data_IF_470425875460
#
_entry.id   IF_470425875460
#
_cell.length_a   1.000
_cell.length_b   1.000
_cell.length_c   1.000
_cell.angle_alpha   90.00
_cell.angle_beta   90.00
_cell.angle_gamma   90.00
#
_symmetry.space_group_name_H-M   'P 1'
#
loop_
_entity.id
_entity.type
_entity.pdbx_description
1 polymer ?
#
# COMPACT_ATOMS: atom_id res chain seq x y z
N UNK A 1 14.40 10.23 -26.17
CA UNK A 1 14.13 9.25 -25.09
C UNK A 1 13.80 8.20 -24.85
N UNK A 2 13.31 7.25 -25.14
CA UNK A 2 12.36 6.06 -24.63
C UNK A 2 11.52 6.29 -23.51
N UNK A 3 10.33 6.34 -23.55
CA UNK A 3 9.33 6.07 -22.62
C UNK A 3 9.48 6.06 -21.11
N UNK A 4 10.88 5.30 -20.83
CA UNK A 4 10.73 4.69 -19.43
C UNK A 4 12.18 4.62 -19.50
N UNK A 5 13.55 5.13 -20.02
CA UNK A 5 14.89 5.24 -20.36
C UNK A 5 15.39 6.28 -19.15
N UNK A 6 14.94 7.14 -18.93
CA UNK A 6 15.17 8.30 -17.73
C UNK A 6 14.98 7.49 -16.16
N UNK A 7 13.95 6.81 -15.88
CA UNK A 7 13.67 5.80 -14.67
C UNK A 7 14.46 5.16 -14.59
N UNK A 8 15.10 4.28 -15.99
CA UNK A 8 16.00 2.88 -15.51
C UNK A 8 17.05 3.45 -15.26
N UNK A 9 17.58 4.59 -16.12
CA UNK A 9 18.95 5.41 -15.60
C UNK A 9 18.89 5.70 -14.03
N UNK A 10 17.99 5.91 -14.38
CA UNK A 10 17.92 6.92 -12.33
C UNK A 10 17.87 5.57 -11.16
N UNK A 11 17.27 4.44 -11.57
CA UNK A 11 17.48 3.71 -10.56
C UNK A 11 18.70 2.61 -10.53
N UNK A 12 19.45 3.09 -11.65
CA UNK A 12 20.96 2.47 -12.15
C UNK A 12 22.09 3.04 -11.27
N UNK A 13 21.46 4.68 -10.78
CA UNK A 13 22.35 5.70 -10.28
C UNK A 13 21.91 5.34 -8.96
N UNK A 14 20.99 5.55 -8.65
CA UNK A 14 20.95 4.89 -7.05
C UNK A 14 21.98 3.83 -6.69
N UNK A 15 21.94 2.85 -7.56
CA UNK A 15 23.20 1.67 -7.35
C UNK A 15 24.62 1.84 -7.36
N UNK A 16 24.43 2.92 -7.94
CA UNK A 16 26.44 3.46 -8.35
C UNK A 16 26.48 2.88 -10.01
N UNK A 17 25.32 2.85 -10.32
CA UNK A 17 25.90 1.82 -12.08
C UNK A 17 25.55 3.09 -12.84
N UNK A 18 25.83 3.01 -14.00
CA UNK A 18 25.79 3.52 -14.96
C UNK A 18 25.44 3.12 -16.49
N UNK A 19 24.13 3.39 -17.19
CA UNK A 19 23.95 2.99 -18.21
C UNK A 19 25.16 2.94 -19.46
N UNK A 20 26.31 3.89 -19.42
CA UNK A 20 26.96 3.97 -20.19
C UNK A 20 28.02 2.90 -19.92
N UNK A 21 28.12 2.26 -18.85
CA UNK A 21 28.81 1.10 -18.48
C UNK A 21 28.87 -0.62 -18.69
N UNK A 22 27.64 -0.17 -19.25
CA UNK A 22 27.23 -1.54 -19.82
C UNK A 22 27.96 -2.51 -21.07
N UNK A 23 28.29 -3.44 -20.25
CA UNK A 23 29.11 -4.23 -21.48
C UNK A 23 30.55 -4.80 -21.05
N UNK A 24 31.19 -3.82 -19.85
CA UNK A 24 32.49 -3.78 -19.26
C UNK A 24 32.16 -5.09 -18.51
N UNK A 25 33.61 -5.17 -18.30
CA UNK A 25 33.98 -7.08 -17.36
C UNK A 25 32.67 -6.75 -16.58
N UNK A 26 32.77 -5.69 -15.28
CA UNK A 26 32.34 -5.61 -14.06
C UNK A 26 31.04 -5.10 -14.11
N UNK A 27 30.51 -4.88 -15.40
CA UNK A 27 29.05 -4.67 -15.79
C UNK A 27 28.55 -5.54 -16.92
N UNK A 28 28.16 -6.75 -17.00
CA UNK A 28 27.44 -7.08 -18.10
C UNK A 28 25.89 -6.69 -18.83
N UNK A 29 25.68 -7.11 -20.31
CA UNK A 29 24.33 -6.95 -20.57
C UNK A 29 23.73 -8.12 -19.50
N UNK A 30 24.00 -9.04 -19.07
CA UNK A 30 23.20 -9.96 -18.45
C UNK A 30 23.15 -9.38 -17.01
N UNK A 31 23.77 -8.59 -16.44
CA UNK A 31 23.27 -7.78 -14.85
C UNK A 31 22.49 -6.85 -15.43
N UNK A 32 22.64 -6.09 -16.41
CA UNK A 32 21.56 -5.10 -16.78
C UNK A 32 20.11 -5.98 -16.83
N UNK A 33 20.46 -7.12 -17.30
CA UNK A 33 19.17 -7.63 -17.85
C UNK A 33 18.55 -8.07 -16.71
N UNK A 34 19.19 -8.90 -15.39
CA UNK A 34 18.33 -9.38 -14.28
C UNK A 34 18.02 -8.10 -13.41
N UNK A 35 19.09 -7.03 -13.57
CA UNK A 35 18.45 -5.67 -12.74
C UNK A 35 17.25 -5.25 -13.52
N UNK A 36 16.81 -5.07 -14.45
CA UNK A 36 15.87 -4.66 -15.26
C UNK A 36 14.85 -5.59 -14.80
N UNK A 37 14.87 -6.85 -14.86
CA UNK A 37 13.77 -7.63 -14.62
C UNK A 37 13.21 -7.66 -13.31
N UNK A 38 14.30 -7.66 -12.17
CA UNK A 38 13.72 -7.50 -10.58
C UNK A 38 13.55 -6.56 -9.90
N UNK A 39 13.83 -5.07 -10.89
CA UNK A 39 13.14 -3.65 -10.57
C UNK A 39 11.52 -3.46 -11.07
N UNK A 40 11.42 -4.36 -12.69
CA UNK A 40 10.25 -4.02 -12.97
C UNK A 40 8.83 -4.76 -12.64
N UNK A 41 9.95 -5.52 -11.78
CA UNK A 41 8.42 -6.64 -10.79
C UNK A 41 8.61 -6.25 -9.19
N UNK A 42 9.32 -5.16 -8.97
CA UNK A 42 9.61 -5.31 -7.38
C UNK A 42 8.57 -3.47 -7.39
N UNK A 43 8.72 -3.19 -6.06
CA UNK A 43 7.69 -2.24 -5.07
C UNK A 43 8.81 -0.97 -5.13
N UNK A 44 8.44 0.05 -4.69
CA UNK A 44 9.56 1.35 -4.28
C UNK A 44 10.64 1.33 -4.87
N UNK A 45 10.59 1.19 -6.54
CA UNK A 45 11.24 1.86 -7.51
C UNK A 45 11.02 3.18 -8.39
N UNK A 46 11.41 3.59 -9.33
CA UNK A 46 11.17 4.36 -10.32
C UNK A 46 11.22 4.04 -11.39
N UNK A 47 11.79 2.96 -12.02
CA UNK A 47 11.09 2.03 -12.99
C UNK A 47 9.80 1.11 -12.85
N UNK A 48 9.62 0.73 -11.87
CA UNK A 48 8.10 0.12 -11.20
C UNK A 48 7.34 1.13 -11.20
N UNK A 49 7.37 2.31 -11.03
CA UNK A 49 6.51 3.55 -10.96
C UNK A 49 5.65 3.48 -12.78
N UNK A 50 6.95 4.03 -13.48
CA UNK A 50 6.76 4.06 -14.53
C UNK A 50 6.17 3.22 -15.70
N UNK A 51 6.37 1.65 -15.13
CA UNK A 51 5.66 0.70 -15.41
C UNK A 51 4.13 0.54 -15.44
N UNK A 52 4.08 0.75 -14.01
CA UNK A 52 2.78 0.27 -13.21
C UNK A 52 1.89 1.44 -12.47
N UNK A 53 2.31 2.62 -12.66
CA UNK A 53 2.00 3.78 -12.14
C UNK A 53 2.20 4.14 -11.01
N UNK A 54 1.62 5.17 -10.35
CA UNK A 54 1.91 5.72 -8.62
C UNK A 54 2.10 4.74 -7.63
N UNK A 55 0.93 3.68 -8.12
CA UNK A 55 0.86 2.75 -7.14
C UNK A 55 2.07 1.49 -6.65
N UNK A 56 2.63 1.56 -7.91
CA UNK A 56 4.51 0.85 -7.51
C UNK A 56 5.01 1.78 -7.21
N UNK A 57 4.97 2.88 -6.49
CA UNK A 57 5.97 3.69 -5.47
C UNK A 57 5.46 3.41 -4.17
N UNK A 58 4.80 2.90 -3.97
CA UNK A 58 4.60 2.02 -2.34
C UNK A 58 4.67 0.87 -2.09
N UNK A 59 5.40 0.47 -0.89
CA UNK A 59 5.89 -0.68 -0.64
C UNK A 59 4.73 -1.11 0.29
N UNK A 60 4.69 -2.86 0.22
CA UNK A 60 3.62 -3.62 0.98
C UNK A 60 3.90 -3.15 2.45
N UNK A 61 4.88 -2.50 2.99
CA UNK A 61 4.51 -2.29 4.36
C UNK A 61 3.83 -0.67 4.50
N UNK A 62 4.24 0.22 3.64
CA UNK A 62 3.19 1.54 3.43
C UNK A 62 1.63 1.03 3.56
N UNK A 63 1.58 0.56 2.49
CA UNK A 63 -0.08 -0.38 2.61
C UNK A 63 -0.69 -0.93 3.73
N UNK A 64 0.57 -1.39 4.53
CA UNK A 64 0.54 -2.07 6.10
C UNK A 64 -0.29 -0.78 7.07
N UNK A 65 0.81 -0.11 6.72
CA UNK A 65 0.71 1.13 7.74
C UNK A 65 -0.52 1.95 7.53
N UNK A 66 -1.13 2.16 6.01
CA UNK A 66 -2.10 3.21 6.26
C UNK A 66 -3.20 1.93 6.61
N UNK A 67 -3.13 0.97 6.27
CA UNK A 67 -4.19 0.04 6.65
C UNK A 67 -4.48 0.27 8.08
N UNK A 68 -3.42 -0.27 9.36
CA UNK A 68 -3.45 0.02 10.75
C UNK A 68 -3.54 1.46 11.43
N UNK A 69 -3.39 2.54 10.46
CA UNK A 69 -3.67 3.64 10.76
C UNK A 69 -5.45 3.80 10.99
N UNK A 70 -6.13 3.88 9.27
CA UNK A 70 -7.39 3.55 9.26
C UNK A 70 -8.37 2.58 10.24
N UNK A 71 -7.74 1.92 10.36
CA UNK A 71 -8.39 0.83 11.77
C UNK A 71 -8.36 1.38 12.71
N UNK A 72 -7.31 1.86 13.31
CA UNK A 72 -7.23 2.31 14.49
C UNK A 72 -8.07 3.71 14.40
N UNK A 73 -8.01 4.76 13.70
CA UNK A 73 -9.03 5.76 13.51
C UNK A 73 -10.04 5.39 13.52
N UNK A 74 -10.36 4.75 12.78
CA UNK A 74 -12.32 3.85 12.96
C UNK A 74 -11.86 3.46 14.36
N UNK A 75 -11.51 2.59 15.15
CA UNK A 75 -11.67 2.58 16.39
C UNK A 75 -11.85 3.42 17.22
N UNK A 76 -10.91 4.80 17.26
CA UNK A 76 -11.12 5.44 17.94
C UNK A 76 -12.42 6.70 18.07
N UNK A 77 -12.71 6.09 16.44
CA UNK A 77 -14.03 7.19 16.65
C UNK A 77 -15.55 6.25 16.86
N UNK A 78 -15.20 5.27 17.02
CA UNK A 78 -16.77 3.97 16.84
C UNK A 78 -17.02 4.38 18.78
N UNK A 79 -15.62 4.22 19.85
CA UNK A 79 -15.47 4.91 21.38
C UNK A 79 -16.25 6.47 21.27
N UNK A 80 -15.84 7.22 20.73
CA UNK A 80 -16.84 8.68 20.76
C UNK A 80 -17.94 8.90 21.20
N UNK A 81 -18.03 10.00 21.84
CA UNK A 81 -19.89 10.59 21.56
C UNK A 81 -20.06 11.01 20.04
N UNK A 82 -19.16 11.31 19.19
CA UNK A 82 -19.51 11.39 18.16
C UNK A 82 -20.41 10.11 17.46
N UNK A 83 -19.90 9.23 17.54
CA UNK A 83 -20.33 7.59 17.00
C UNK A 83 -21.92 7.89 17.63
N UNK A 84 -21.58 7.88 18.77
CA UNK A 84 -23.30 7.49 19.16
C UNK A 84 -24.05 8.65 19.18
N UNK A 85 -23.54 9.88 18.72
CA UNK A 85 -24.81 10.70 18.48
C UNK A 85 -24.87 10.54 16.83
N UNK A 86 -24.73 9.41 15.50
CA UNK A 86 -24.96 8.95 14.28
C UNK A 86 -23.81 10.13 13.60
N UNK A 87 -23.25 10.41 13.99
CA UNK A 87 -22.10 11.18 13.47
C UNK A 87 -21.32 10.30 12.38
N UNK A 88 -20.61 11.22 11.44
CA UNK A 88 -19.94 11.00 10.23
C UNK A 88 -18.53 9.94 10.65
N UNK A 89 -18.54 8.57 10.07
CA UNK A 89 -17.05 7.96 10.49
C UNK A 89 -15.99 9.19 9.97
N UNK A 90 -14.75 9.12 10.34
CA UNK A 90 -13.64 9.58 9.84
C UNK A 90 -13.65 8.91 8.27
N UNK A 91 -12.97 9.68 7.57
CA UNK A 91 -12.43 9.54 6.07
C UNK A 91 -11.37 8.85 6.25
N UNK A 92 -11.11 7.78 5.00
CA UNK A 92 -9.89 6.78 5.07
C UNK A 92 -8.76 7.35 4.86
N UNK A 93 -7.55 7.06 4.86
CA UNK A 93 -6.40 8.21 4.26
C UNK A 93 -5.83 6.83 3.58
N UNK A 94 -5.69 7.26 2.38
CA UNK A 94 -5.12 6.29 1.11
C UNK A 94 -3.54 7.00 0.62
N UNK A 95 -2.83 6.19 0.33
CA UNK A 95 -1.35 6.02 -0.55
C UNK A 95 -1.77 6.71 -1.30
N UNK A 96 -0.59 7.87 -2.38
CA UNK A 96 -0.96 8.28 -3.65
C UNK A 96 -1.43 7.80 -4.29
N UNK A 97 -2.15 7.81 -5.65
CA UNK A 97 -2.65 6.80 -6.43
C UNK A 97 -3.75 5.52 -6.19
N UNK A 98 -3.45 5.01 -4.87
CA UNK A 98 -4.17 3.87 -4.56
C UNK A 98 -5.46 4.66 -4.03
N UNK A 99 -5.71 5.71 -4.06
CA UNK A 99 -7.55 5.88 -3.97
C UNK A 99 -8.83 5.43 -4.49
N UNK A 100 -9.51 4.55 -4.47
CA UNK A 100 -10.69 4.07 -4.81
C UNK A 100 -11.32 5.02 -5.51
N UNK A 101 -11.20 4.03 -7.09
CA UNK A 101 -12.16 5.00 -8.03
C UNK A 101 -13.46 4.80 -7.29
N UNK A 102 -14.51 4.51 -6.90
CA UNK A 102 -15.74 5.14 -6.39
C UNK A 102 -15.96 4.37 -5.51
N UNK A 103 -16.92 5.28 -4.92
CA UNK A 103 -17.35 5.62 -2.96
C UNK A 103 -18.09 4.30 -2.80
N UNK A 104 -18.20 3.35 -3.69
CA UNK A 104 -19.05 2.09 -3.48
C UNK A 104 -17.51 0.90 -2.76
N UNK A 105 -16.37 1.60 -3.09
CA UNK A 105 -15.32 0.56 -3.13
C UNK A 105 -14.84 1.01 -1.64
N UNK A 106 -15.29 2.23 -0.71
CA UNK A 106 -14.63 2.45 0.17
C UNK A 106 -15.76 1.71 1.39
N UNK A 107 -14.96 0.57 1.97
CA UNK A 107 -15.10 -0.29 3.08
C UNK A 107 -15.57 0.76 4.18
N UNK A 108 -16.40 1.23 4.77
CA UNK A 108 -16.46 1.60 6.03
C UNK A 108 -17.12 0.33 6.99
N UNK A 109 -16.33 0.36 8.07
CA UNK A 109 -17.05 -0.63 9.22
C UNK A 109 -18.38 0.10 9.18
N UNK A 110 -19.36 -0.91 9.19
CA UNK A 110 -20.74 -0.57 10.00
C UNK A 110 -20.70 -0.71 11.27
N UNK A 111 -21.04 -0.02 12.23
CA UNK A 111 -21.23 -0.68 13.47
C UNK A 111 -22.20 -1.42 13.77
N UNK A 112 -21.51 -2.56 14.34
CA UNK A 112 -22.28 -3.49 14.74
C UNK A 112 -22.62 -3.60 16.28
N UNK A 113 -23.97 -4.19 16.52
CA UNK A 113 -24.09 -4.43 18.36
C UNK A 113 -22.98 -5.16 18.98
N UNK A 114 -22.72 -5.43 20.13
CA UNK A 114 -22.25 -6.45 20.57
C UNK A 114 -22.43 -7.73 20.80
N UNK A 115 -23.72 -7.92 20.30
CA UNK A 115 -24.68 -9.21 20.51
C UNK A 115 -24.50 -9.72 18.93
N UNK A 116 -24.23 -8.56 17.63
CA UNK A 116 -23.67 -9.30 16.56
C UNK A 116 -22.80 -9.39 15.97
N UNK A 117 -21.19 -8.91 16.47
CA UNK A 117 -20.51 -9.36 16.78
C UNK A 117 -20.16 -10.41 17.03
N UNK A 118 -20.65 -11.02 18.55
CA UNK A 118 -20.89 -12.38 19.06
C UNK A 118 -21.11 -13.13 18.49
N UNK A 119 -22.61 -12.73 17.64
CA UNK A 119 -23.06 -13.94 16.33
C UNK A 119 -22.02 -14.50 15.77
N UNK A 120 -21.83 -13.39 14.96
CA UNK A 120 -20.63 -13.78 13.93
C UNK A 120 -19.98 -14.07 14.51
N UNK A 121 -18.70 -13.98 14.93
CA UNK A 121 -17.13 -14.76 15.89
C UNK A 121 -17.79 -15.89 16.57
N UNK A 122 -18.75 -16.21 16.72
CA UNK A 122 -19.23 -17.36 17.49
C UNK A 122 -18.70 -17.96 19.28
N UNK A 123 -17.58 -18.54 19.63
CA UNK A 123 -17.66 -18.85 21.24
C UNK A 123 -16.54 -18.25 21.19
N UNK A 124 -15.65 -18.09 19.77
CA UNK A 124 -14.04 -17.03 20.30
C UNK A 124 -14.29 -16.03 20.99
N UNK A 125 -15.47 -15.22 20.68
CA UNK A 125 -15.96 -13.68 21.03
C UNK A 125 -16.14 -13.61 22.75
N UNK A 126 -16.31 -14.90 23.27
CA UNK A 126 -17.02 -14.62 25.09
C UNK A 126 -15.40 -14.69 25.29
N UNK A 127 -14.45 -15.02 25.17
CA UNK A 127 -12.81 -15.30 25.73
C UNK A 127 -12.18 -13.73 25.26
N UNK A 128 -12.51 -13.41 24.30
CA UNK A 128 -11.92 -12.06 23.50
C UNK A 128 -12.65 -10.87 24.14
N UNK A 129 -13.93 -10.85 24.95
CA UNK A 129 -14.63 -9.93 25.68
C UNK A 129 -14.79 -10.16 26.81
N UNK A 130 -14.48 -11.02 27.43
CA UNK A 130 -14.65 -11.18 28.84
C UNK A 130 -16.38 -11.98 29.14
N UNK A 131 -16.84 -12.21 28.67
CA UNK A 131 -18.58 -12.23 29.39
C UNK A 131 -18.52 -13.74 29.07
#
# INVERSE_FOLDING_TARGET
MDKHGDSLEFCLIERGLRLRDVGSVEFTWHDLAVIVKTLGNGWGNELAVALHGERARWSVQDHMFTRIMNTVQWLAWTKSKGAQKNGKPPEPVYLPGCEPENDSDKHYGVAASTEEVIEFLGDDARELFGL
#
